data_IF_415307659106
#
_entry.id   IF_415307659106
#
_cell.length_a   1.000
_cell.length_b   1.000
_cell.length_c   1.000
_cell.angle_alpha   90.00
_cell.angle_beta   90.00
_cell.angle_gamma   90.00
#
_symmetry.space_group_name_H-M   'P 1'
#
loop_
_entity.id
_entity.type
_entity.pdbx_description
1 polymer ?
#
# COMPACT_ATOMS: atom_id res chain seq x y z
N UNK A 1 23.35 8.04 5.81
CA UNK A 1 22.40 8.67 4.96
C UNK A 1 21.43 8.72 5.32
N UNK A 2 20.41 9.46 4.95
CA UNK A 2 18.43 9.61 4.98
C UNK A 2 18.48 9.09 3.44
N UNK A 3 17.66 8.62 3.09
CA UNK A 3 17.35 8.38 1.84
C UNK A 3 15.63 8.91 1.45
N UNK A 4 15.68 9.71 0.03
CA UNK A 4 14.24 10.21 -0.22
C UNK A 4 13.71 9.08 -1.59
N UNK A 5 13.03 9.71 -1.46
CA UNK A 5 11.76 8.74 -1.98
C UNK A 5 10.81 9.66 -2.62
N UNK A 6 10.44 9.60 -3.94
CA UNK A 6 9.11 10.05 -4.60
C UNK A 6 8.31 9.52 -5.24
N UNK A 7 7.33 9.22 -5.86
CA UNK A 7 6.67 8.07 -6.13
C UNK A 7 6.91 7.68 -7.68
N UNK A 8 7.90 8.24 -8.49
CA UNK A 8 8.88 7.16 -9.56
C UNK A 8 9.64 6.43 -9.00
N UNK A 9 10.34 6.74 -7.69
CA UNK A 9 11.35 6.40 -7.05
C UNK A 9 10.84 4.66 -6.18
N UNK A 10 9.64 5.30 -5.48
CA UNK A 10 9.04 4.22 -5.23
C UNK A 10 8.50 2.93 -6.28
N UNK A 11 8.04 3.49 -7.55
CA UNK A 11 7.07 2.57 -8.17
C UNK A 11 8.56 1.54 -8.93
N UNK A 12 9.56 2.35 -8.67
CA UNK A 12 10.77 1.60 -10.00
C UNK A 12 11.33 0.86 -8.43
N UNK A 13 11.54 0.82 -7.37
CA UNK A 13 12.06 0.27 -6.29
C UNK A 13 10.85 -1.43 -5.76
N UNK A 14 9.69 -1.33 -5.76
CA UNK A 14 8.85 -1.58 -5.59
C UNK A 14 7.71 -2.90 -6.79
N UNK A 15 8.22 -3.77 -6.38
CA UNK A 15 7.57 -4.45 -7.46
C UNK A 15 6.58 -4.89 -6.58
N UNK A 16 5.39 -6.47 -7.44
CA UNK A 16 4.68 -6.52 -6.59
C UNK A 16 4.65 -7.85 -5.35
N UNK A 17 5.70 -8.68 -5.88
CA UNK A 17 5.70 -9.87 -5.30
C UNK A 17 6.75 -9.78 -4.29
N UNK A 18 7.75 -8.91 -4.25
CA UNK A 18 8.65 -8.05 -2.56
C UNK A 18 7.35 -7.52 -2.05
N UNK A 19 6.38 -6.44 -2.61
CA UNK A 19 5.70 -6.19 -2.01
C UNK A 19 4.76 -6.69 -1.15
N UNK A 20 4.22 -7.86 -2.01
CA UNK A 20 3.50 -9.25 -1.32
C UNK A 20 3.98 -9.89 0.17
N UNK A 21 5.37 -9.82 -0.20
CA UNK A 21 6.08 -10.54 0.60
C UNK A 21 6.53 -9.78 1.89
N UNK A 22 6.62 -8.51 1.70
CA UNK A 22 7.04 -7.15 2.89
C UNK A 22 5.57 -7.63 3.96
N UNK A 23 4.66 -7.25 3.28
CA UNK A 23 3.27 -7.46 3.95
C UNK A 23 3.21 -8.48 4.75
N UNK A 24 3.63 -9.98 3.80
CA UNK A 24 3.73 -11.51 4.80
C UNK A 24 4.08 -11.76 5.77
N UNK A 25 5.39 -10.33 5.63
CA UNK A 25 6.86 -10.52 6.68
C UNK A 25 5.86 -9.61 8.01
N UNK A 26 5.27 -8.72 7.61
CA UNK A 26 4.58 -7.47 8.61
C UNK A 26 3.24 -7.98 9.46
N UNK A 27 2.58 -8.97 9.00
CA UNK A 27 1.37 -9.75 9.64
C UNK A 27 1.94 -10.82 10.51
N UNK A 28 2.99 -11.27 9.99
CA UNK A 28 3.75 -12.76 10.87
C UNK A 28 4.34 -11.44 12.26
N UNK A 29 5.41 -11.02 11.39
CA UNK A 29 6.09 -10.11 12.60
C UNK A 29 4.76 -9.22 13.88
N UNK A 30 3.57 -8.76 13.32
CA UNK A 30 2.54 -8.70 13.89
C UNK A 30 1.71 -9.50 15.01
N UNK A 31 1.65 -10.87 14.54
CA UNK A 31 0.67 -12.10 15.15
C UNK A 31 2.37 -12.17 15.88
N UNK A 32 3.18 -12.23 16.44
CA UNK A 32 4.50 -12.26 16.92
C UNK A 32 4.83 -11.06 18.01
N UNK A 33 4.08 -10.45 17.93
CA UNK A 33 4.06 -9.07 18.90
C UNK A 33 5.15 -8.42 18.50
N UNK A 34 5.81 -8.65 17.59
CA UNK A 34 6.88 -7.74 16.77
C UNK A 34 7.33 -6.60 16.13
N UNK A 35 5.69 -6.51 15.77
CA UNK A 35 5.11 -5.05 15.38
C UNK A 35 4.16 -4.87 16.14
N UNK A 36 4.48 -3.54 16.43
CA UNK A 36 3.37 -2.87 17.30
C UNK A 36 3.22 -1.49 16.12
N UNK A 37 1.43 -1.29 16.30
CA UNK A 37 0.53 -0.60 15.60
C UNK A 37 -0.52 0.27 16.65
N UNK A 38 -0.23 1.37 17.24
CA UNK A 38 -1.09 2.03 17.78
C UNK A 38 -2.39 2.19 17.25
N UNK A 39 -3.20 3.03 17.75
CA UNK A 39 -4.45 3.22 17.07
C UNK A 39 -4.04 4.12 16.07
N UNK A 40 -5.10 4.66 15.43
CA UNK A 40 -4.69 5.99 14.56
C UNK A 40 -5.00 7.04 15.38
N UNK A 41 -4.42 8.52 15.08
CA UNK A 41 -4.45 9.57 15.98
C UNK A 41 -5.17 10.15 14.38
N UNK A 42 -6.11 11.11 15.01
CA UNK A 42 -6.83 12.12 13.78
C UNK A 42 -6.96 13.68 14.23
N UNK A 43 -6.50 14.32 13.62
CA UNK A 43 -6.90 15.79 13.86
C UNK A 43 -7.86 16.38 12.83
N UNK A 44 -9.56 16.96 13.52
CA UNK A 44 -10.10 17.61 12.30
C UNK A 44 -9.45 18.83 11.58
N UNK A 45 -9.91 18.83 10.37
CA UNK A 45 -9.48 20.10 9.86
C UNK A 45 -10.80 20.88 9.11
N UNK A 46 -10.71 22.09 8.76
CA UNK A 46 -11.82 22.69 7.86
C UNK A 46 -12.18 21.79 6.76
N UNK A 47 -12.50 21.26 6.60
CA UNK A 47 -13.02 19.88 5.26
C UNK A 47 -12.82 18.76 5.28
N UNK A 48 -11.73 18.70 6.16
CA UNK A 48 -11.19 16.94 6.27
C UNK A 48 -10.97 16.39 7.82
N UNK A 49 -9.96 15.60 7.35
CA UNK A 49 -8.61 15.62 8.86
C UNK A 49 -7.11 14.98 8.10
N UNK A 50 -6.77 15.54 9.01
CA UNK A 50 -5.05 14.99 9.42
C UNK A 50 -5.23 13.58 10.25
N UNK A 51 -4.50 12.95 9.24
CA UNK A 51 -4.17 11.25 9.90
C UNK A 51 -2.73 10.86 9.87
N UNK A 52 -2.67 10.80 11.53
CA UNK A 52 -1.64 10.09 11.67
C UNK A 52 -1.20 8.51 11.98
N UNK A 53 -0.19 7.81 11.68
CA UNK A 53 -0.50 6.11 12.02
C UNK A 53 1.41 6.11 12.31
N UNK A 54 1.50 5.17 13.99
CA UNK A 54 2.62 4.94 13.53
C UNK A 54 3.03 3.68 13.83
N UNK A 55 4.36 3.33 13.51
CA UNK A 55 4.50 2.01 14.28
C UNK A 55 5.73 1.72 13.93
N UNK A 56 6.33 0.05 14.91
CA UNK A 56 7.74 -0.04 15.53
C UNK A 56 7.85 -1.75 15.15
N UNK A 57 8.56 -1.75 14.41
CA UNK A 57 9.00 -3.02 14.12
C UNK A 57 10.43 -3.22 15.64
N UNK A 58 10.16 -4.14 16.14
CA UNK A 58 11.07 -4.31 17.32
C UNK A 58 12.54 -4.52 17.39
N UNK A 59 13.24 -3.29 17.44
CA UNK A 59 14.95 -3.71 17.44
C UNK A 59 15.96 -3.42 15.94
N UNK A 60 14.57 -3.51 15.17
CA UNK A 60 14.90 -2.45 13.30
C UNK A 60 14.54 -1.41 13.10
N UNK A 61 12.96 -0.62 13.60
CA UNK A 61 12.50 0.43 12.29
C UNK A 61 11.52 0.74 13.49
N UNK A 62 11.02 2.18 13.52
CA UNK A 62 10.13 2.81 13.80
C UNK A 62 9.85 3.44 12.94
N UNK A 63 8.75 4.45 12.71
CA UNK A 63 8.07 5.48 11.81
C UNK A 63 6.50 5.82 12.17
N UNK A 64 6.19 6.90 11.12
CA UNK A 64 5.14 7.21 10.97
C UNK A 64 4.73 7.78 9.77
N UNK A 65 3.18 7.74 9.92
CA UNK A 65 2.71 8.19 7.99
C UNK A 65 2.26 9.26 8.49
N UNK A 66 2.17 10.38 7.26
CA UNK A 66 1.10 11.38 7.76
C UNK A 66 0.14 11.42 6.64
N UNK A 67 -0.79 12.01 6.29
CA UNK A 67 -1.91 12.39 5.00
C UNK A 67 -3.24 12.96 5.40
N UNK A 68 -3.65 13.43 4.73
CA UNK A 68 -4.75 13.88 4.44
C UNK A 68 -5.86 13.73 4.34
N UNK A 69 -7.34 13.53 4.21
CA UNK A 69 -8.72 13.15 3.82
C UNK A 69 -9.16 14.34 2.67
N UNK A 70 -8.63 14.96 2.26
CA UNK A 70 -9.68 15.92 1.47
C UNK A 70 -10.09 15.57 0.46
N UNK A 71 -8.90 15.07 -0.35
CA UNK A 71 -9.07 14.16 -1.65
C UNK A 71 -8.24 15.37 -2.87
N UNK A 72 -8.05 15.91 -2.63
CA UNK A 72 -7.16 16.94 -3.21
C UNK A 72 -6.50 15.86 -4.46
N UNK A 73 -6.49 16.32 -5.80
CA UNK A 73 -5.53 15.45 -6.65
C UNK A 73 -4.14 15.68 -6.71
N UNK A 74 -3.60 16.40 -5.62
CA UNK A 74 -2.20 16.92 -5.44
C UNK A 74 -2.01 16.74 -3.91
N UNK A 75 -2.76 15.83 -3.46
CA UNK A 75 -2.77 15.36 -1.66
C UNK A 75 -1.83 14.11 -1.87
N UNK A 76 -1.07 14.90 -1.23
CA UNK A 76 0.54 13.47 -0.78
C UNK A 76 0.20 13.02 0.37
N UNK A 77 1.13 11.76 0.37
CA UNK A 77 1.07 11.48 2.24
C UNK A 77 2.70 11.72 2.27
N UNK A 78 2.90 11.69 4.09
CA UNK A 78 4.41 11.70 4.13
C UNK A 78 4.89 10.30 5.05
N UNK A 79 6.02 9.73 4.79
CA UNK A 79 6.02 8.59 5.64
C UNK A 79 7.63 8.49 5.92
N UNK A 80 7.81 8.09 6.95
CA UNK A 80 9.19 8.69 7.81
C UNK A 80 9.60 7.47 8.45
N UNK A 81 10.86 6.52 8.10
CA UNK A 81 11.24 5.66 8.87
C UNK A 81 12.51 5.77 9.24
N UNK A 82 13.18 5.89 10.61
CA UNK A 82 13.73 5.59 11.32
C UNK A 82 14.16 4.18 12.03
N UNK A 83 15.57 4.11 12.25
CA UNK A 83 16.60 3.12 12.48
C UNK A 83 16.35 3.25 14.50
N UNK A 84 15.62 1.93 14.75
CA UNK A 84 15.41 1.79 15.96
C UNK A 84 16.25 2.02 17.05
N UNK A 85 17.53 1.56 17.13
CA UNK A 85 18.63 1.62 17.44
C UNK A 85 19.23 2.63 17.79
N UNK A 86 19.49 3.65 16.80
CA UNK A 86 20.58 5.05 16.39
C UNK A 86 19.51 6.16 16.41
N UNK A 87 17.95 5.89 16.35
CA UNK A 87 16.54 7.10 15.73
C UNK A 87 17.47 7.83 14.61
N UNK A 88 18.20 7.45 13.75
CA UNK A 88 18.91 8.10 12.78
C UNK A 88 17.31 8.23 11.94
N UNK A 89 17.24 9.35 11.04
CA UNK A 89 16.05 8.93 10.16
C UNK A 89 16.84 7.96 8.69
N UNK A 90 16.31 6.87 8.40
CA UNK A 90 16.73 5.85 7.28
C UNK A 90 16.04 6.73 5.92
N UNK A 91 14.53 6.80 5.58
CA UNK A 91 14.19 7.21 4.49
C UNK A 91 12.86 7.83 4.99
N UNK A 92 12.79 8.43 3.97
CA UNK A 92 11.29 9.77 3.82
C UNK A 92 10.89 9.44 2.23
N UNK A 93 9.51 8.99 2.41
CA UNK A 93 8.91 8.96 1.21
C UNK A 93 7.28 9.72 1.07
N UNK A 94 7.22 10.40 0.10
CA UNK A 94 6.55 11.39 0.07
C UNK A 94 6.11 11.21 -1.98
N UNK A 95 4.53 11.24 -1.58
CA UNK A 95 3.63 10.71 -2.57
C UNK A 95 2.48 9.88 -2.15
N UNK A 96 2.09 8.89 -2.94
CA UNK A 96 1.06 7.97 -2.71
C UNK A 96 1.15 6.99 -2.93
N UNK A 97 2.23 6.83 -4.01
CA UNK A 97 2.52 5.07 -4.40
C UNK A 97 3.17 4.55 -2.95
N UNK A 98 3.65 4.62 -2.55
CA UNK A 98 3.41 3.72 -1.59
C UNK A 98 2.42 3.29 -0.67
N UNK A 99 1.75 3.93 -0.48
CA UNK A 99 0.55 3.85 0.27
C UNK A 99 -0.33 3.12 -0.32
N UNK A 100 -0.18 3.19 -2.19
CA UNK A 100 -1.24 2.37 -2.97
C UNK A 100 -0.75 0.83 -3.14
N UNK A 101 0.37 0.66 -3.02
CA UNK A 101 0.88 -0.64 -3.56
C UNK A 101 1.09 -1.17 -2.30
N UNK A 102 1.41 -0.67 -0.97
CA UNK A 102 1.22 -1.72 0.33
C UNK A 102 -0.26 -2.01 0.51
N UNK A 103 -1.37 -1.28 0.04
CA UNK A 103 -2.49 -1.43 0.12
C UNK A 103 -2.75 -2.90 -0.97
N UNK A 104 -2.45 -2.69 -2.38
CA UNK A 104 -2.53 -3.79 -3.13
C UNK A 104 -2.14 -5.09 -2.61
N UNK A 105 -0.47 -4.67 -2.26
CA UNK A 105 0.14 -6.25 -1.23
C UNK A 105 -1.01 -6.42 -0.47
N UNK A 106 -1.16 -6.21 0.47
CA UNK A 106 -2.46 -6.70 1.28
C UNK A 106 -3.90 -7.86 0.82
N UNK A 107 -3.74 -7.42 -0.61
CA UNK A 107 -4.99 -7.92 -0.90
C UNK A 107 -4.53 -8.79 -2.17
N UNK A 108 -2.93 -8.71 -2.69
CA UNK A 108 -2.34 -9.56 -3.53
C UNK A 108 -1.90 -11.09 -2.34
N UNK A 109 -1.91 -10.61 -0.43
CA UNK A 109 -1.64 -11.60 0.26
C UNK A 109 -3.07 -12.14 0.39
N UNK A 110 -3.61 -11.48 0.92
CA UNK A 110 -4.88 -12.55 0.76
C UNK A 110 -5.56 -13.42 -0.45
N UNK A 111 -5.17 -12.58 -1.28
CA UNK A 111 -5.46 -13.81 -2.51
C UNK A 111 -4.48 -14.62 -2.60
N UNK A 112 -3.24 -14.55 -2.11
CA UNK A 112 -2.51 -15.86 -1.98
C UNK A 112 -2.72 -17.05 -0.80
N UNK A 113 -3.56 -16.78 -0.18
CA UNK A 113 -3.10 -17.27 1.13
C UNK A 113 -5.04 -18.22 0.85
N UNK A 114 -6.05 -17.42 0.63
CA UNK A 114 -7.31 -17.78 0.65
C UNK A 114 -7.79 -18.40 -0.85
N UNK A 115 -7.44 -18.03 -2.16
CA UNK A 115 -7.84 -18.00 -3.32
C UNK A 115 -7.33 -19.20 -3.92
N UNK A 116 -7.51 -20.58 -4.55
CA UNK A 116 -7.41 -21.62 -5.37
C UNK A 116 -6.28 -21.50 -6.16
N UNK A 117 -5.00 -21.77 -6.17
CA UNK A 117 -4.00 -21.72 -6.82
C UNK A 117 -3.94 -22.22 -8.70
N UNK A 118 -4.74 -22.69 -8.84
CA UNK A 118 -5.41 -22.20 -10.30
C UNK A 118 -6.11 -21.26 -10.83
N UNK A 119 -6.61 -20.39 -9.80
CA UNK A 119 -7.34 -19.36 -10.46
C UNK A 119 -6.45 -18.22 -11.29
N UNK A 120 -7.57 -18.24 -12.35
CA UNK A 120 -7.23 -17.64 -13.60
C UNK A 120 -8.09 -16.45 -13.76
N UNK A 121 -9.22 -16.10 -13.48
CA UNK A 121 -9.94 -14.90 -13.44
C UNK A 121 -10.26 -14.42 -12.39
N UNK A 122 -9.82 -13.22 -12.25
CA UNK A 122 -10.35 -12.18 -10.92
C UNK A 122 -11.26 -11.31 -11.52
N UNK A 123 -12.19 -11.04 -10.84
CA UNK A 123 -13.18 -10.05 -10.93
C UNK A 123 -13.06 -8.90 -9.69
N UNK A 124 -13.05 -7.26 -10.25
CA UNK A 124 -12.89 -6.03 -9.62
C UNK A 124 -14.10 -5.29 -9.11
N UNK A 125 -14.18 -4.69 -8.44
CA UNK A 125 -15.33 -3.71 -8.44
C UNK A 125 -14.63 -2.59 -7.75
N UNK A 126 -14.57 -1.15 -8.84
CA UNK A 126 -13.87 -0.22 -9.27
C UNK A 126 -12.74 -0.47 -10.00
N UNK A 127 -12.78 0.58 -10.69
CA UNK A 127 -12.00 1.42 -11.63
C UNK A 127 -10.60 2.58 -11.19
N UNK A 128 -10.68 2.30 -9.90
CA UNK A 128 -9.81 3.47 -9.61
C UNK A 128 -7.99 3.06 -9.29
N UNK A 129 -7.20 3.77 -8.58
CA UNK A 129 -5.66 3.82 -8.48
C UNK A 129 -5.85 2.48 -7.40
N UNK A 130 -6.86 2.43 -6.64
CA UNK A 130 -6.65 0.97 -5.47
C UNK A 130 -7.30 -0.13 -6.03
N UNK A 131 -7.82 -0.03 -6.68
CA UNK A 131 -8.57 -1.35 -7.88
C UNK A 131 -7.27 -1.91 -8.55
N UNK A 132 -6.19 -0.79 -9.34
CA UNK A 132 -5.02 -1.18 -9.95
C UNK A 132 -4.29 -1.85 -9.01
N UNK A 133 -3.67 -1.33 -8.16
CA UNK A 133 -2.58 -2.37 -6.76
C UNK A 133 -3.42 -3.53 -6.53
N UNK A 134 -4.50 -3.99 -6.58
CA UNK A 134 -5.20 -5.32 -6.31
C UNK A 134 -5.02 -5.73 -6.95
N UNK A 135 -5.45 -5.25 -8.29
CA UNK A 135 -5.11 -6.26 -9.80
C UNK A 135 -3.57 -6.60 -9.43
N UNK A 136 -2.60 -5.62 -10.14
CA UNK A 136 -0.77 -5.89 -9.50
C UNK A 136 -0.28 -7.25 -9.19
N UNK A 137 -0.93 -6.87 -7.72
CA UNK A 137 -0.67 -7.63 -6.57
C UNK A 137 -1.08 -8.85 -6.71
N UNK A 138 -2.54 -9.17 -7.10
CA UNK A 138 -3.00 -10.36 -7.42
C UNK A 138 -2.09 -11.30 -8.42
N UNK A 139 -2.47 -10.42 -9.54
CA UNK A 139 -1.14 -11.19 -10.95
C UNK A 139 0.08 -11.79 -10.88
N UNK A 140 1.24 -11.15 -9.58
CA UNK A 140 1.85 -11.58 -9.12
C UNK A 140 1.92 -13.03 -8.02
N UNK A 141 0.74 -12.95 -8.02
CA UNK A 141 0.51 -14.13 -6.90
C UNK A 141 -0.18 -15.67 -7.21
N UNK A 142 -1.19 -15.35 -8.31
CA UNK A 142 -1.53 -16.22 -9.06
C UNK A 142 -1.55 -15.81 -10.92
N UNK A 143 -2.17 -17.36 -11.94
CA UNK A 143 -1.71 -17.25 -13.36
C UNK A 143 -3.08 -16.19 -13.98
N UNK A 144 -3.40 -15.24 -13.40
CA UNK A 144 -4.72 -14.51 -14.07
C UNK A 144 -4.49 -14.39 -15.60
N UNK A 145 -5.17 -14.96 -16.44
CA UNK A 145 -5.62 -14.60 -17.52
C UNK A 145 -6.18 -13.71 -18.42
N UNK A 146 -7.57 -13.56 -17.14
CA UNK A 146 -8.59 -12.67 -17.18
C UNK A 146 -8.99 -11.99 -16.28
N UNK A 147 -9.47 -10.78 -16.32
CA UNK A 147 -9.41 -9.51 -15.11
C UNK A 147 -11.04 -8.82 -15.94
N UNK A 148 -11.85 -9.36 -15.34
CA UNK A 148 -13.50 -8.55 -15.48
C UNK A 148 -13.70 -7.40 -14.36
N UNK A 149 -14.04 -6.38 -14.95
CA UNK A 149 -14.36 -5.09 -14.37
C UNK A 149 -15.41 -4.60 -14.28
N UNK A 150 -15.68 -4.07 -13.38
CA UNK A 150 -17.25 -3.75 -12.90
C UNK A 150 -16.80 -1.97 -12.14
N UNK A 151 -17.38 -0.89 -12.93
CA UNK A 151 -17.52 0.44 -12.34
C UNK A 151 -18.79 1.21 -12.76
N UNK A 152 -19.06 2.21 -11.97
CA UNK A 152 -20.53 2.72 -12.71
C UNK A 152 -20.15 3.55 -14.00
N UNK A 153 -19.18 3.92 -14.07
CA UNK A 153 -18.41 4.63 -15.27
C UNK A 153 -18.08 3.88 -16.18
N UNK A 154 -18.34 3.67 -17.25
CA UNK A 154 -18.37 3.47 -19.05
C UNK A 154 -16.63 3.45 -19.22
N UNK A 155 -16.27 4.89 -19.40
CA UNK A 155 -15.55 5.72 -19.73
C UNK A 155 -14.23 4.96 -18.88
N UNK A 156 -14.24 5.34 -17.46
CA UNK A 156 -13.20 4.51 -16.61
C UNK A 156 -12.97 3.09 -16.29
N UNK A 157 -13.98 2.28 -16.59
CA UNK A 157 -13.54 0.77 -17.42
C UNK A 157 -12.92 0.79 -18.77
N UNK A 158 -12.96 1.55 -19.34
CA UNK A 158 -12.54 1.09 -20.53
C UNK A 158 -11.07 1.51 -20.90
N UNK A 159 -10.91 2.88 -19.80
CA UNK A 159 -9.33 3.12 -19.22
C UNK A 159 -8.55 2.41 -18.58
N UNK A 160 -9.73 1.56 -17.39
CA UNK A 160 -8.77 0.44 -16.63
C UNK A 160 -8.25 -0.67 -17.38
N UNK A 161 -9.42 -1.04 -18.60
CA UNK A 161 -8.85 -2.35 -19.32
C UNK A 161 -7.47 -2.16 -20.17
N UNK A 162 -7.42 -1.01 -20.47
CA UNK A 162 -6.48 -0.40 -21.61
C UNK A 162 -5.06 -0.53 -20.67
N UNK A 163 -5.29 -0.34 -19.54
CA UNK A 163 -3.57 -0.51 -18.96
C UNK A 163 -3.30 -1.73 -18.76
#
# INVERSE_FOLDING_TARGET
MTMLYADPEVAAALDAATTVDAMRAALLAAYEGRLIAPPRAAAPLSGGRMVLTAGHLVGEWYGFRSYDTFGHPQGEQLVVLHDARTGAIRAVAVGEELGSRRTGGLGGLAVDALARPDAATLGVIGSGRQAWTQVWAAAAVRPLREVVVHSRSAARREAFAAR
#
